data_IF_332588048730
#
_entry.id   IF_332588048730
#
_cell.length_a   1.000
_cell.length_b   1.000
_cell.length_c   1.000
_cell.angle_alpha   90.00
_cell.angle_beta   90.00
_cell.angle_gamma   90.00
#
_symmetry.space_group_name_H-M   'P 1'
#
loop_
_entity.id
_entity.type
_entity.pdbx_description
1 polymer ?
#
# COMPACT_ATOMS: atom_id res chain seq x y z
N UNK A 1 -16.78 21.60 -2.84
CA UNK A 1 -15.71 20.60 -2.21
C UNK A 1 -15.76 19.06 -2.58
N UNK A 2 -16.94 18.54 -2.88
CA UNK A 2 -17.02 16.88 -3.56
C UNK A 2 -16.12 17.46 -4.95
N UNK A 3 -16.80 18.70 -6.06
CA UNK A 3 -16.36 18.31 -7.18
C UNK A 3 -14.71 18.90 -7.32
N UNK A 4 -14.14 19.52 -6.55
CA UNK A 4 -13.15 19.79 -6.35
C UNK A 4 -11.88 18.65 -6.22
N UNK A 5 -12.29 17.98 -5.51
CA UNK A 5 -11.62 16.83 -4.77
C UNK A 5 -11.47 15.90 -5.99
N UNK A 6 -12.55 15.45 -6.83
CA UNK A 6 -12.91 14.70 -7.95
C UNK A 6 -11.84 15.33 -8.85
N UNK A 7 -12.17 16.35 -9.00
CA UNK A 7 -11.24 17.36 -10.17
C UNK A 7 -9.62 17.06 -9.92
N UNK A 8 -9.33 17.04 -8.76
CA UNK A 8 -7.69 17.17 -8.00
C UNK A 8 -7.60 15.54 -8.59
N UNK A 9 -8.27 14.81 -7.35
CA UNK A 9 -8.05 13.40 -7.88
C UNK A 9 -7.69 13.17 -9.62
N UNK A 10 -8.81 13.41 -10.04
CA UNK A 10 -8.37 12.83 -11.48
C UNK A 10 -7.18 13.40 -12.25
N UNK A 11 -6.82 14.87 -12.13
CA UNK A 11 -5.81 15.19 -12.24
C UNK A 11 -4.27 14.31 -11.79
N UNK A 12 -4.38 14.39 -10.59
CA UNK A 12 -3.44 13.81 -10.13
C UNK A 12 -3.02 12.63 -10.59
N UNK A 13 -4.33 11.55 -10.50
CA UNK A 13 -4.33 10.51 -11.27
C UNK A 13 -3.64 10.08 -12.61
N UNK A 14 -4.15 11.18 -13.55
CA UNK A 14 -3.50 11.19 -14.72
C UNK A 14 -2.31 11.64 -15.12
N UNK A 15 -1.85 12.56 -13.53
CA UNK A 15 -0.04 12.67 -14.17
C UNK A 15 0.82 11.75 -13.38
N UNK A 16 0.29 11.02 -12.75
CA UNK A 16 0.83 9.33 -12.67
C UNK A 16 1.07 8.52 -13.81
N UNK A 17 -0.12 8.39 -14.77
CA UNK A 17 -0.42 7.29 -15.59
C UNK A 17 0.52 7.74 -16.98
N UNK A 18 0.63 9.43 -16.76
CA UNK A 18 1.45 9.82 -18.02
C UNK A 18 2.97 8.99 -18.15
N UNK A 19 3.36 8.64 -17.11
CA UNK A 19 4.66 7.70 -16.65
C UNK A 19 4.31 6.48 -17.89
N UNK A 20 3.11 5.48 -17.83
CA UNK A 20 3.32 4.59 -18.88
C UNK A 20 3.48 5.10 -20.43
N UNK A 21 3.59 6.46 -21.10
CA UNK A 21 3.81 6.76 -21.92
C UNK A 21 5.70 6.57 -22.07
N UNK A 22 5.91 5.97 -20.77
CA UNK A 22 7.91 5.81 -21.18
C UNK A 22 7.56 3.95 -22.12
N UNK A 23 6.91 2.95 -21.67
CA UNK A 23 6.98 2.10 -21.96
C UNK A 23 7.07 1.88 -23.82
N UNK A 24 6.37 2.54 -24.28
CA UNK A 24 6.60 2.79 -25.83
C UNK A 24 7.55 3.02 -26.24
N UNK A 25 8.35 3.95 -25.23
CA UNK A 25 10.04 4.76 -26.23
C UNK A 25 10.78 3.30 -25.86
N UNK A 26 10.62 2.98 -24.46
CA UNK A 26 11.29 1.64 -23.93
C UNK A 26 11.55 0.35 -24.74
N UNK A 27 10.02 0.18 -25.15
CA UNK A 27 10.06 -0.86 -26.83
C UNK A 27 10.77 -0.42 -27.48
N UNK A 28 10.64 0.65 -28.07
CA UNK A 28 10.79 1.13 -29.58
C UNK A 28 12.57 1.24 -29.57
N UNK A 29 12.98 1.20 -28.35
CA UNK A 29 14.49 1.66 -28.41
C UNK A 29 15.23 -0.16 -27.83
N UNK A 30 14.68 -1.19 -27.48
CA UNK A 30 14.98 -2.30 -27.29
C UNK A 30 15.03 -3.23 -28.87
N UNK A 31 13.54 -2.75 -29.51
CA UNK A 31 13.39 -3.48 -30.74
C UNK A 31 14.72 -3.01 -31.76
N UNK A 32 14.80 -1.89 -31.61
CA UNK A 32 15.91 -1.11 -32.32
C UNK A 32 17.57 -1.45 -31.90
N UNK A 33 17.80 -2.50 -30.35
CA UNK A 33 19.04 -2.22 -30.23
C UNK A 33 19.38 -4.07 -30.38
N UNK A 34 17.65 -4.69 -31.14
CA UNK A 34 17.66 -6.50 -31.18
C UNK A 34 17.97 -7.05 -29.49
N UNK A 35 17.92 -6.51 -28.35
CA UNK A 35 17.97 -6.59 -27.31
C UNK A 35 16.51 -7.14 -26.29
N UNK A 36 16.38 -8.52 -26.15
CA UNK A 36 15.50 -9.22 -25.89
C UNK A 36 14.23 -9.64 -26.98
N UNK A 37 13.51 -11.01 -26.88
CA UNK A 37 12.90 -11.19 -27.59
C UNK A 37 11.38 -10.99 -26.87
N UNK A 38 11.22 -10.08 -26.18
CA UNK A 38 9.94 -9.92 -25.10
C UNK A 38 9.35 -8.77 -26.57
N UNK A 39 7.74 -9.73 -26.20
CA UNK A 39 6.73 -9.03 -26.67
C UNK A 39 6.25 -7.17 -26.22
N UNK A 40 5.56 -6.63 -27.38
CA UNK A 40 5.02 -5.18 -26.36
C UNK A 40 4.39 -5.23 -24.55
N UNK A 41 3.47 -6.75 -24.79
CA UNK A 41 2.68 -6.67 -23.95
C UNK A 41 3.07 -7.60 -22.41
N UNK A 42 4.30 -7.66 -22.65
CA UNK A 42 5.40 -7.97 -21.54
C UNK A 42 5.92 -6.78 -20.73
N UNK A 43 6.12 -5.85 -21.64
CA UNK A 43 6.77 -4.51 -21.54
C UNK A 43 5.29 -3.43 -20.75
N UNK A 44 4.44 -3.33 -21.08
CA UNK A 44 3.43 -2.74 -20.68
C UNK A 44 2.87 -3.67 -19.18
N UNK A 45 2.78 -4.97 -19.40
CA UNK A 45 2.81 -5.48 -17.38
C UNK A 45 3.80 -4.67 -16.46
N UNK A 46 4.73 -4.84 -17.08
CA UNK A 46 6.06 -4.11 -16.43
C UNK A 46 5.86 -2.84 -15.79
N UNK A 47 5.44 -1.97 -17.20
CA UNK A 47 5.22 -0.83 -16.77
C UNK A 47 3.95 -0.28 -16.02
N UNK A 48 2.72 -1.50 -15.99
CA UNK A 48 1.69 -1.09 -15.08
C UNK A 48 2.09 -1.49 -13.58
N UNK A 49 3.14 -2.65 -13.35
CA UNK A 49 3.61 -3.23 -12.29
C UNK A 49 4.81 -1.84 -11.52
N UNK A 50 5.10 -1.34 -12.42
CA UNK A 50 5.51 -0.52 -11.63
C UNK A 50 5.06 1.04 -11.20
N UNK A 51 3.83 1.24 -11.85
CA UNK A 51 3.16 2.74 -12.12
C UNK A 51 2.16 2.48 -11.14
N UNK A 52 1.44 1.49 -10.80
CA UNK A 52 0.48 0.60 -9.56
C UNK A 52 0.91 1.02 -8.32
N UNK A 53 1.92 0.58 -7.47
CA UNK A 53 2.47 1.33 -6.08
C UNK A 53 2.58 2.88 -6.19
N UNK A 54 3.24 3.71 -7.36
CA UNK A 54 3.47 4.53 -7.60
C UNK A 54 2.21 5.64 -7.51
N UNK A 55 1.20 4.75 -8.28
CA UNK A 55 -0.14 5.71 -7.74
C UNK A 55 -0.92 5.94 -6.75
N UNK A 56 -0.84 4.87 -5.77
CA UNK A 56 -1.51 4.33 -4.70
C UNK A 56 -0.56 5.55 -3.47
N UNK A 57 0.80 5.79 -3.95
CA UNK A 57 1.76 6.22 -2.82
C UNK A 57 1.44 7.93 -3.23
N UNK A 58 1.73 7.69 -4.87
CA UNK A 58 1.20 9.51 -4.79
C UNK A 58 -0.38 10.11 -4.46
N UNK A 59 -1.38 9.00 -4.56
CA UNK A 59 -2.88 9.60 -4.44
C UNK A 59 -2.30 9.53 -2.84
N UNK A 60 -2.01 8.89 -1.94
CA UNK A 60 -1.88 9.05 -0.60
C UNK A 60 -1.09 10.15 -0.08
N UNK A 61 -0.03 10.23 -0.66
CA UNK A 61 0.49 11.89 0.25
C UNK A 61 0.65 13.09 -0.34
N UNK A 62 -0.32 13.03 -1.70
CA UNK A 62 -1.13 14.37 -2.44
C UNK A 62 -2.26 14.54 -1.65
N UNK A 63 -3.17 13.69 -0.61
CA UNK A 63 -4.40 14.08 -0.59
C UNK A 63 -4.93 15.56 -0.01
N UNK A 64 -3.89 16.00 0.87
CA UNK A 64 -4.23 17.19 0.98
C UNK A 64 -2.77 18.43 1.05
N UNK A 65 -2.03 18.01 -0.54
CA UNK A 65 -1.28 18.96 -0.77
C UNK A 65 -1.59 20.13 -1.62
N UNK A 66 -3.00 20.05 -2.00
CA UNK A 66 -3.93 21.79 -2.64
C UNK A 66 -3.98 22.66 -1.46
N UNK A 67 -4.42 21.58 0.15
CA UNK A 67 -4.88 22.94 1.21
C UNK A 67 -3.69 23.09 1.57
N UNK A 68 -2.46 22.72 1.52
CA UNK A 68 -1.07 23.08 2.03
C UNK A 68 -0.55 24.50 1.13
N UNK A 69 -1.03 24.48 -0.37
CA UNK A 69 -0.16 25.27 -0.64
C UNK A 69 -1.19 26.83 -0.29
N UNK A 70 -2.72 26.62 -0.30
CA UNK A 70 -3.31 27.59 0.18
C UNK A 70 -3.26 27.65 1.57
N UNK A 71 -2.62 27.39 2.41
CA UNK A 71 -2.57 27.59 3.93
C UNK A 71 -3.92 27.41 4.67
N UNK A 72 -4.76 26.22 3.84
CA UNK A 72 -6.22 25.95 4.02
C UNK A 72 -6.43 24.78 5.23
N UNK A 73 -5.20 24.53 5.65
CA UNK A 73 -5.19 23.51 6.19
C UNK A 73 -5.56 23.86 7.45
N UNK A 74 -4.57 24.48 8.00
CA UNK A 74 -5.77 25.29 9.30
C UNK A 74 -6.69 25.62 9.59
N UNK A 75 -7.11 26.18 8.17
CA UNK A 75 -8.74 26.72 8.50
C UNK A 75 -9.77 25.40 8.55
N UNK A 76 -9.41 24.58 7.75
CA UNK A 76 -9.84 23.10 7.58
C UNK A 76 -10.41 22.31 9.31
N UNK A 77 -9.30 22.34 9.97
CA UNK A 77 -9.36 22.19 11.39
C UNK A 77 -10.09 22.87 11.94
N UNK A 78 -10.21 23.99 12.11
CA UNK A 78 -11.14 25.05 12.41
C UNK A 78 -12.96 24.94 12.31
N UNK A 79 -13.37 24.26 10.97
CA UNK A 79 -14.57 24.24 10.56
C UNK A 79 -15.17 23.13 11.45
N UNK A 80 -16.11 23.72 11.75
CA UNK A 80 -17.38 22.98 12.80
C UNK A 80 -17.72 21.40 11.75
N UNK A 81 -16.82 20.75 11.10
CA UNK A 81 -16.76 19.62 10.17
C UNK A 81 -16.88 18.32 11.00
N UNK A 82 -17.59 17.35 11.08
CA UNK A 82 -17.28 16.17 11.63
C UNK A 82 -16.61 15.45 10.84
N UNK A 83 -15.17 14.84 11.40
CA UNK A 83 -13.86 14.24 11.20
C UNK A 83 -14.29 13.00 10.19
N UNK A 84 -15.61 12.83 10.47
CA UNK A 84 -15.45 11.60 9.01
C UNK A 84 -16.53 12.37 8.16
N UNK A 85 -16.90 13.32 8.08
CA UNK A 85 -17.00 13.91 6.44
C UNK A 85 -16.03 13.80 5.89
N UNK A 86 -14.53 15.10 6.53
CA UNK A 86 -13.33 15.29 5.97
C UNK A 86 -12.78 14.15 5.18
N UNK A 87 -12.80 13.10 6.04
CA UNK A 87 -12.44 11.30 5.94
C UNK A 87 -13.13 11.18 4.40
N UNK A 88 -13.93 11.02 4.44
CA UNK A 88 -14.82 10.56 3.41
C UNK A 88 -14.52 11.28 2.24
N UNK A 89 -14.72 12.68 2.54
CA UNK A 89 -14.06 13.72 1.12
C UNK A 89 -12.90 13.69 0.55
N UNK A 90 -12.27 13.30 1.45
CA UNK A 90 -10.54 12.91 0.94
C UNK A 90 -10.41 11.77 0.37
N UNK A 91 -10.96 10.95 1.14
CA UNK A 91 -10.31 9.24 0.87
C UNK A 91 -11.38 9.09 -0.17
N UNK A 92 -12.31 8.81 -0.13
CA UNK A 92 -13.11 8.32 -1.17
C UNK A 92 -12.68 8.31 -2.59
N UNK A 93 -12.58 9.61 -2.97
CA UNK A 93 -12.49 9.75 -4.60
C UNK A 93 -11.13 9.17 -4.88
N UNK A 94 -9.89 9.02 -4.20
CA UNK A 94 -8.60 8.59 -4.42
C UNK A 94 -8.91 7.31 -4.04
N UNK A 95 -9.35 6.34 -3.18
CA UNK A 95 -9.51 5.08 -3.24
C UNK A 95 -10.54 4.80 -4.16
N UNK A 96 -11.10 5.45 -5.04
CA UNK A 96 -11.93 4.78 -6.42
C UNK A 96 -10.98 4.83 -7.17
N UNK A 97 -10.50 6.24 -7.62
CA UNK A 97 -9.49 5.87 -8.42
C UNK A 97 -8.35 5.08 -8.78
N UNK A 98 -7.67 4.97 -6.74
CA UNK A 98 -6.71 3.54 -7.21
C UNK A 98 -7.15 2.87 -7.59
N UNK A 99 -8.27 1.91 -6.65
CA UNK A 99 -8.81 1.09 -6.83
C UNK A 99 -9.19 0.54 -8.17
N UNK A 100 -10.05 1.44 -9.12
CA UNK A 100 -10.25 0.80 -10.30
C UNK A 100 -9.00 0.87 -11.25
N UNK A 101 -7.85 1.19 -10.74
CA UNK A 101 -6.51 1.47 -11.97
C UNK A 101 -6.04 -0.21 -11.27
N UNK A 102 -6.22 -0.68 -10.12
CA UNK A 102 -5.25 -1.75 -9.03
C UNK A 102 -6.56 -2.84 -9.93
N UNK A 103 -7.60 -3.02 -9.74
CA UNK A 103 -8.39 -3.84 -10.67
C UNK A 103 -8.21 -3.94 -12.00
N UNK A 104 -7.85 -2.68 -12.50
CA UNK A 104 -7.92 -3.34 -14.49
C UNK A 104 -6.48 -3.70 -14.55
N UNK A 105 -5.49 -3.40 -13.61
CA UNK A 105 -3.88 -3.74 -13.47
C UNK A 105 -3.90 -5.71 -13.53
N UNK A 106 -4.57 -5.75 -12.26
CA UNK A 106 -4.99 -7.23 -12.04
C UNK A 106 -5.40 -7.56 -13.01
N UNK A 107 -6.36 -7.61 -13.57
CA UNK A 107 -6.69 -8.03 -15.28
C UNK A 107 -6.04 -8.47 -15.99
N UNK A 108 -4.85 -7.24 -16.15
CA UNK A 108 -4.22 -7.51 -17.47
C UNK A 108 -2.89 -7.75 -16.98
N UNK A 109 -2.61 -8.49 -15.88
CA UNK A 109 -1.52 -9.32 -15.41
C UNK A 109 -1.73 -10.28 -15.03
N UNK A 110 -3.25 -10.63 -14.77
CA UNK A 110 -3.66 -12.20 -14.86
C UNK A 110 -3.93 -13.08 -16.07
N UNK A 111 -4.15 -12.15 -17.36
CA UNK A 111 -3.60 -12.53 -18.96
C UNK A 111 -2.72 -12.77 -19.25
N UNK A 112 -1.67 -12.06 -18.99
CA UNK A 112 -0.35 -12.10 -18.82
C UNK A 112 0.12 -13.19 -18.02
N UNK A 113 0.01 -13.35 -16.81
CA UNK A 113 0.10 -15.19 -15.49
C UNK A 113 -0.02 -16.32 -16.58
N UNK A 114 -1.09 -16.43 -17.24
CA UNK A 114 -1.83 -17.43 -18.02
C UNK A 114 -1.41 -17.83 -19.34
N UNK A 115 -0.42 -16.92 -19.46
CA UNK A 115 0.29 -17.60 -20.38
C UNK A 115 1.50 -17.08 -20.67
N UNK A 116 2.53 -16.58 -19.65
CA UNK A 116 3.48 -16.51 -18.93
C UNK A 116 4.67 -17.15 -18.08
N UNK A 117 3.71 -17.40 -16.90
CA UNK A 117 4.08 -17.95 -15.66
C UNK A 117 5.01 -17.43 -14.92
N UNK A 118 4.68 -15.73 -14.90
CA UNK A 118 5.51 -14.49 -13.96
C UNK A 118 4.67 -13.94 -12.83
N UNK A 119 5.02 -14.52 -11.49
CA UNK A 119 4.10 -14.03 -10.71
C UNK A 119 4.04 -12.09 -10.52
N UNK A 120 3.45 -11.87 -10.77
CA UNK A 120 3.70 -10.41 -9.96
C UNK A 120 3.03 -10.33 -8.84
N UNK A 121 4.06 -9.85 -8.22
CA UNK A 121 4.32 -9.62 -6.41
C UNK A 121 3.53 -8.96 -5.69
N UNK A 122 2.45 -7.88 -6.30
CA UNK A 122 1.49 -7.54 -5.52
C UNK A 122 -0.56 -7.95 -6.30
N UNK A 123 -0.14 -8.12 -7.11
CA UNK A 123 -1.30 -8.29 -8.17
C UNK A 123 -1.27 -9.61 -8.40
N UNK A 124 -2.31 -10.38 -7.52
CA UNK A 124 -2.35 -12.02 -7.67
C UNK A 124 -4.06 -12.22 -8.54
N UNK A 125 -3.47 -13.35 -9.25
CA UNK A 125 -4.37 -14.12 -9.70
C UNK A 125 -5.76 -14.47 -9.00
N UNK A 126 -5.26 -14.65 -8.28
CA UNK A 126 -6.39 -15.52 -7.17
C UNK A 126 -7.62 -14.05 -6.29
N UNK A 127 -8.75 -14.41 -6.01
CA UNK A 127 -9.57 -14.08 -5.04
C UNK A 127 -9.08 -13.17 -3.78
N UNK A 128 -8.40 -13.78 -3.12
CA UNK A 128 -7.30 -13.75 -2.11
C UNK A 128 -6.11 -12.24 -2.46
N UNK A 129 -5.80 -12.34 -3.60
CA UNK A 129 -4.72 -11.38 -4.31
C UNK A 129 -5.97 -9.72 -4.31
N UNK A 130 -6.72 -9.81 -4.74
CA UNK A 130 -7.91 -9.28 -4.88
C UNK A 130 -8.20 -8.64 -3.44
N UNK A 131 -8.42 -9.32 -2.52
CA UNK A 131 -8.71 -8.52 -1.14
C UNK A 131 -7.27 -8.02 -0.66
N UNK A 132 -6.24 -8.87 -0.82
CA UNK A 132 -4.82 -7.72 -0.29
C UNK A 132 -4.33 -6.97 -0.98
N UNK A 133 -4.88 -6.46 -2.58
CA UNK A 133 -4.55 -5.45 -2.87
C UNK A 133 -5.80 -4.17 -2.48
N UNK A 134 -7.05 -4.48 -2.64
CA UNK A 134 -7.94 -4.02 -1.62
C UNK A 134 -7.47 -3.35 -0.17
N UNK A 135 -6.62 -4.47 0.50
CA UNK A 135 -6.58 -3.77 1.64
C UNK A 135 -5.55 -2.51 1.64
N UNK A 136 -4.39 -3.15 1.02
CA UNK A 136 -3.04 -2.33 0.92
C UNK A 136 -3.59 -0.72 0.55
N UNK A 137 -4.57 -0.83 -0.29
CA UNK A 137 -5.10 0.83 -1.23
C UNK A 137 -5.97 1.25 0.37
N UNK A 138 -6.81 0.62 1.18
CA UNK A 138 -7.37 1.25 1.76
C UNK A 138 -6.86 1.84 3.07
N UNK A 139 -5.22 0.51 3.81
CA UNK A 139 -4.32 1.02 4.56
C UNK A 139 -3.22 2.16 3.93
N UNK A 140 -3.10 2.24 2.95
CA UNK A 140 -2.42 3.49 1.85
C UNK A 140 -3.03 4.52 2.76
N UNK A 141 -3.97 4.68 1.53
CA UNK A 141 -5.50 5.59 1.80
C UNK A 141 -5.63 6.70 3.42
N UNK A 142 -5.76 5.73 4.31
CA UNK A 142 -5.86 5.63 5.34
C UNK A 142 -4.75 6.41 6.18
N UNK A 143 -3.30 5.67 5.93
CA UNK A 143 -2.51 6.52 6.71
C UNK A 143 -1.82 8.11 5.64
N UNK A 144 -2.18 8.30 4.26
CA UNK A 144 -1.88 9.40 3.56
C UNK A 144 -2.99 10.27 4.51
N UNK A 145 -4.47 9.67 4.76
CA UNK A 145 -5.34 10.73 5.54
C UNK A 145 -4.44 11.21 6.97
N UNK A 146 -4.24 10.39 7.77
CA UNK A 146 -3.32 10.85 9.36
C UNK A 146 -1.81 11.36 8.80
N UNK A 147 -1.32 11.38 7.90
CA UNK A 147 0.01 11.99 7.38
C UNK A 147 -0.37 13.68 6.74
N UNK A 148 -1.34 13.50 6.63
CA UNK A 148 -2.12 14.84 5.70
C UNK A 148 -2.45 15.75 6.83
N UNK A 149 -3.13 15.12 8.21
CA UNK A 149 -3.65 16.06 9.12
C UNK A 149 -2.79 16.50 9.64
N UNK A 150 -1.46 15.63 10.27
CA UNK A 150 -0.65 16.05 11.03
C UNK A 150 0.78 17.23 10.15
N UNK A 151 1.52 16.33 9.32
CA UNK A 151 2.35 17.08 8.80
C UNK A 151 3.08 16.63 7.90
N UNK A 152 2.43 16.65 6.57
CA UNK A 152 3.30 15.92 5.59
C UNK A 152 4.64 16.29 5.05
N UNK A 153 4.81 17.55 5.29
CA UNK A 153 6.17 17.93 4.81
C UNK A 153 7.00 17.35 5.89
N UNK A 154 7.29 16.64 6.83
CA UNK A 154 7.77 15.94 8.07
C UNK A 154 8.26 15.14 7.30
N UNK A 155 9.59 14.79 6.92
CA UNK A 155 10.19 13.17 5.91
C UNK A 155 10.15 12.41 6.40
N UNK A 156 10.63 12.87 8.05
CA UNK A 156 10.30 11.33 9.31
C UNK A 156 9.11 11.18 9.46
N UNK A 157 7.96 11.69 9.63
CA UNK A 157 6.86 11.56 9.57
C UNK A 157 6.20 10.58 8.31
N UNK A 158 6.73 10.96 6.73
CA UNK A 158 5.88 10.16 5.90
C UNK A 158 7.23 8.84 5.39
N UNK A 159 8.03 8.68 6.06
CA UNK A 159 9.00 7.43 6.01
C UNK A 159 7.89 6.52 7.41
N UNK A 160 7.91 7.53 8.68
CA UNK A 160 6.92 6.30 9.40
C UNK A 160 6.17 5.43 8.65
N UNK A 161 5.15 6.33 7.79
CA UNK A 161 3.71 6.37 7.44
C UNK A 161 3.56 5.04 6.07
N UNK A 162 4.99 5.26 5.80
CA UNK A 162 5.27 4.73 4.63
C UNK A 162 6.08 2.59 4.34
N UNK A 163 6.84 2.48 6.01
CA UNK A 163 7.46 1.42 6.86
C UNK A 163 6.55 0.42 6.58
N UNK A 164 5.01 0.70 7.18
CA UNK A 164 4.07 -0.52 7.20
C UNK A 164 3.05 -0.80 5.80
N UNK A 165 3.01 0.42 4.88
CA UNK A 165 2.74 0.38 3.91
C UNK A 165 3.71 -0.81 2.89
N UNK A 166 4.91 -0.31 3.00
CA UNK A 166 5.97 -0.89 2.41
C UNK A 166 6.32 -2.44 2.48
N UNK A 167 6.15 -2.73 4.13
CA UNK A 167 6.29 -4.17 4.65
C UNK A 167 5.16 -5.06 4.24
N UNK A 168 3.51 -4.43 4.08
CA UNK A 168 2.57 -5.24 3.75
C UNK A 168 2.66 -5.59 1.98
N UNK A 169 3.23 -4.79 1.70
CA UNK A 169 3.80 -4.78 0.23
C UNK A 169 4.41 -5.97 0.84
N UNK A 170 5.99 -6.00 0.86
CA UNK A 170 6.86 -6.61 0.54
C UNK A 170 6.82 -8.30 1.34
N UNK A 171 5.82 -8.02 2.34
CA UNK A 171 5.07 -9.31 3.07
C UNK A 171 3.99 -9.93 2.16
N UNK A 172 3.14 -9.38 1.53
CA UNK A 172 2.40 -10.30 0.49
C UNK A 172 2.92 -11.16 -0.83
N UNK A 173 3.81 -11.53 -0.70
CA UNK A 173 4.67 -12.66 -1.58
C UNK A 173 3.83 -13.81 -0.87
N UNK A 174 3.14 -14.67 -1.51
CA UNK A 174 2.52 -15.83 -1.19
C UNK A 174 3.51 -16.78 -0.87
N UNK A 175 5.00 -16.57 -1.38
CA UNK A 175 6.01 -17.10 -0.58
C UNK A 175 6.00 -16.68 0.95
N UNK A 176 6.23 -15.82 1.41
CA UNK A 176 6.05 -15.70 2.85
C UNK A 176 5.22 -16.23 3.59
N UNK A 177 4.08 -16.78 3.24
CA UNK A 177 3.39 -17.03 4.31
C UNK A 177 3.44 -18.75 3.68
N UNK A 178 3.83 -18.98 2.40
CA UNK A 178 3.75 -20.17 2.37
C UNK A 178 5.08 -20.48 2.55
N UNK A 179 6.25 -19.99 3.13
CA UNK A 179 7.43 -20.44 3.88
C UNK A 179 7.29 -20.65 5.13
N UNK A 180 6.60 -19.43 6.13
CA UNK A 180 6.37 -19.61 7.40
C UNK A 180 5.10 -20.99 7.82
N UNK A 181 4.54 -21.25 6.95
CA UNK A 181 3.77 -22.61 6.39
C UNK A 181 4.51 -23.69 6.37
N UNK A 182 5.78 -23.47 5.34
CA UNK A 182 6.65 -24.82 5.45
C UNK A 182 7.62 -24.97 6.40
N UNK A 183 7.85 -23.78 7.06
CA UNK A 183 9.01 -23.84 8.18
C UNK A 183 8.28 -24.34 9.41
N UNK A 184 7.12 -24.05 9.60
CA UNK A 184 6.26 -24.84 10.85
C UNK A 184 5.83 -25.65 10.20
N UNK A 185 5.41 -26.62 9.19
CA UNK A 185 4.87 -27.90 8.86
C UNK A 185 6.46 -28.74 9.07
N UNK A 186 7.57 -28.38 8.73
CA UNK A 186 9.05 -28.98 8.33
C UNK A 186 9.34 -29.36 9.73
N UNK A 187 8.99 -28.19 10.46
CA UNK A 187 10.31 -28.52 12.30
C UNK A 187 8.97 -28.74 13.04
N UNK A 188 7.50 -28.48 13.11
CA UNK A 188 6.49 -28.67 14.19
C UNK A 188 6.03 -30.16 13.67
N UNK A 189 6.04 -30.62 12.42
CA UNK A 189 5.19 -31.90 11.95
C UNK A 189 5.68 -32.97 11.43
N UNK A 190 5.43 -34.34 12.22
CA UNK A 190 5.52 -35.19 11.14
C UNK A 190 4.45 -35.60 10.49
N UNK A 191 4.42 -36.23 8.94
CA UNK A 191 3.56 -36.73 8.02
C UNK A 191 2.48 -37.45 8.73
N UNK A 192 1.30 -36.76 8.31
CA UNK A 192 0.11 -37.91 8.58
C UNK A 192 -1.05 -37.15 7.61
N UNK A 193 -1.48 -37.53 6.78
CA UNK A 193 -2.26 -37.07 5.71
C UNK A 193 -3.61 -37.20 5.74
N UNK A 194 -4.76 -35.95 6.08
CA UNK A 194 -5.63 -35.60 5.87
C UNK A 194 -6.13 -34.30 7.06
N UNK A 195 -5.35 -34.87 8.04
CA UNK A 195 -5.83 -33.42 9.12
C UNK A 195 -4.84 -32.39 8.77
N UNK A 196 -4.58 -32.06 7.62
CA UNK A 196 -3.92 -31.16 7.39
C UNK A 196 -4.42 -29.95 6.18
N UNK A 197 -5.42 -30.06 5.50
CA UNK A 197 -5.79 -29.54 5.15
C UNK A 197 -6.61 -27.86 5.72
N UNK A 198 -7.39 -28.40 7.05
CA UNK A 198 -7.89 -27.55 7.50
C UNK A 198 -6.78 -26.49 8.68
N UNK A 199 -5.73 -27.09 8.79
CA UNK A 199 -4.68 -26.78 9.45
C UNK A 199 -3.73 -25.70 8.89
N UNK A 200 -3.52 -26.62 7.80
CA UNK A 200 -2.63 -25.72 6.69
C UNK A 200 -3.59 -24.48 5.99
N UNK A 201 -4.93 -24.01 6.00
CA UNK A 201 -5.86 -23.48 6.36
C UNK A 201 -5.99 -22.30 7.25
N UNK A 202 -6.02 -22.70 8.29
CA UNK A 202 -5.68 -22.07 10.03
C UNK A 202 -4.19 -21.75 9.58
N UNK A 203 -2.96 -21.97 9.84
CA UNK A 203 -1.59 -21.54 9.49
C UNK A 203 -1.45 -20.27 8.52
N UNK A 204 -2.54 -20.23 7.27
CA UNK A 204 -2.23 -19.38 6.04
C UNK A 204 -2.90 -18.06 6.82
N UNK A 205 -4.13 -18.74 6.94
CA UNK A 205 -4.54 -17.28 8.20
C UNK A 205 -4.22 -16.72 9.61
N UNK A 206 -3.50 -17.42 9.96
CA UNK A 206 -2.36 -16.31 11.31
C UNK A 206 -1.45 -16.26 10.19
N UNK A 207 -0.75 -16.43 9.24
CA UNK A 207 0.43 -15.94 8.46
C UNK A 207 -0.23 -14.52 7.89
N UNK A 208 -1.25 -14.84 7.56
CA UNK A 208 -1.39 -13.32 7.08
C UNK A 208 -1.95 -12.54 8.15
N UNK A 209 -2.73 -12.94 9.37
CA UNK A 209 -2.34 -12.00 10.30
C UNK A 209 -1.38 -11.15 10.97
N UNK A 210 -0.36 -12.15 11.17
CA UNK A 210 0.95 -11.89 11.21
C UNK A 210 1.70 -10.47 10.42
N UNK A 211 1.59 -11.17 9.22
CA UNK A 211 2.51 -10.23 8.42
C UNK A 211 1.71 -9.20 7.47
N UNK A 212 0.11 -8.99 7.70
CA UNK A 212 -0.48 -8.21 6.99
C UNK A 212 -1.23 -7.50 8.27
N UNK A 213 -1.85 -7.59 8.58
CA UNK A 213 -3.03 -7.08 9.62
C UNK A 213 -2.03 -6.39 10.45
N UNK A 214 -1.46 -7.42 11.53
CA UNK A 214 -0.40 -6.76 12.91
C UNK A 214 0.44 -5.40 12.58
N UNK A 215 0.93 -5.54 11.07
CA UNK A 215 1.62 -3.88 10.98
C UNK A 215 0.72 -3.48 10.40
N UNK A 216 -0.23 -3.98 9.67
CA UNK A 216 -1.55 -2.63 8.97
C UNK A 216 -1.99 -1.77 10.69
N UNK A 217 -2.83 -2.73 11.63
CA UNK A 217 -3.64 -1.93 12.49
C UNK A 217 -3.06 -1.68 13.60
N UNK A 218 -1.71 -2.25 14.14
CA UNK A 218 -0.96 -1.79 15.23
C UNK A 218 -0.67 -0.39 15.45
N UNK A 219 -0.10 0.13 14.19
CA UNK A 219 0.20 1.48 14.44
C UNK A 219 -1.04 2.03 14.08
N UNK A 220 -1.96 1.96 13.86
CA UNK A 220 -2.91 2.76 13.84
C UNK A 220 -3.46 2.55 15.35
N UNK A 221 -3.72 1.36 16.21
CA UNK A 221 -3.91 1.45 17.31
C UNK A 221 -3.44 1.92 18.47
N UNK A 222 -2.46 2.39 18.37
CA UNK A 222 -1.50 3.27 18.88
C UNK A 222 -1.37 5.33 18.96
N UNK A 223 -1.77 5.25 17.71
CA UNK A 223 -2.29 6.43 17.54
C UNK A 223 -3.88 6.96 17.48
N UNK A 224 -4.96 6.22 17.65
CA UNK A 224 -6.42 6.60 18.47
C UNK A 224 -6.71 7.55 19.61
N UNK A 225 -5.15 7.70 20.43
CA UNK A 225 -5.44 8.85 21.81
C UNK A 225 -5.12 10.11 20.73
N UNK A 226 -4.19 10.30 19.89
CA UNK A 226 -3.64 11.40 18.93
C UNK A 226 -4.33 12.17 17.68
N UNK A 227 -5.69 11.21 17.45
CA UNK A 227 -6.47 11.50 16.92
C UNK A 227 -8.31 12.15 17.86
N UNK A 228 -8.00 11.27 18.57
CA UNK A 228 -9.24 11.28 19.60
C UNK A 228 -9.21 12.87 20.42
N UNK A 229 -8.51 13.56 20.11
CA UNK A 229 -8.21 14.91 20.59
C UNK A 229 -8.64 15.62 19.15
N UNK A 230 -8.96 16.64 18.46
CA UNK A 230 -9.33 17.71 17.29
C UNK A 230 -8.39 18.40 18.09
N UNK A 231 -7.82 18.74 19.19
CA UNK A 231 -7.29 19.70 19.49
C UNK A 231 -6.40 20.81 18.66
N UNK A 232 -6.59 21.94 18.17
CA UNK A 232 -5.85 22.91 18.02
C UNK A 232 -4.21 23.19 17.75
N UNK A 233 -3.35 21.79 18.17
CA UNK A 233 -2.61 21.63 18.32
C UNK A 233 -1.57 21.82 16.81
N UNK A 234 -0.57 22.22 16.87
CA UNK A 234 0.19 23.18 15.84
C UNK A 234 0.56 21.37 15.50
N UNK A 235 0.68 21.33 13.87
CA UNK A 235 0.83 20.09 12.99
C UNK A 235 2.13 19.48 13.84
N UNK A 236 3.31 20.20 14.09
CA UNK A 236 4.73 20.18 14.83
C UNK A 236 4.61 19.21 16.08
N UNK A 237 4.21 19.74 16.66
CA UNK A 237 4.03 19.12 18.12
C UNK A 237 2.84 17.74 17.59
N UNK A 238 2.00 17.52 17.15
CA UNK A 238 1.33 16.50 16.62
C UNK A 238 2.19 15.43 15.63
N UNK A 239 3.00 15.90 14.76
CA UNK A 239 4.32 14.86 14.26
C UNK A 239 5.31 14.41 15.05
N UNK A 240 5.29 15.13 16.13
CA UNK A 240 6.33 14.16 17.21
C UNK A 240 5.57 13.56 18.41
N UNK A 241 4.54 13.59 19.01
CA UNK A 241 3.46 13.04 19.34
C UNK A 241 3.70 11.43 18.44
N UNK A 242 3.34 11.79 17.42
CA UNK A 242 3.03 10.33 16.68
C UNK A 242 4.25 9.72 16.24
N UNK A 243 5.31 10.51 16.05
CA UNK A 243 6.76 9.64 15.64
C UNK A 243 7.09 8.79 16.97
N UNK A 244 6.82 9.55 18.30
CA UNK A 244 7.37 8.78 19.44
C UNK A 244 6.37 7.44 19.51
N UNK A 245 4.75 7.76 18.90
CA UNK A 245 3.60 6.50 19.86
C UNK A 245 4.38 5.59 18.42
N UNK A 246 4.43 6.03 17.09
CA UNK A 246 5.14 5.10 15.83
C UNK A 246 6.49 3.92 16.33
N UNK A 247 7.27 4.78 17.01
CA UNK A 247 8.66 4.14 17.05
C UNK A 247 8.30 2.47 17.67
N UNK A 248 7.82 2.44 18.45
CA UNK A 248 7.61 0.76 19.35
C UNK A 248 7.24 0.12 18.24
N UNK A 249 6.16 0.61 17.40
CA UNK A 249 5.40 -0.26 16.04
C UNK A 249 6.20 -0.82 14.87
N UNK A 250 7.07 0.36 14.76
CA UNK A 250 7.80 0.79 13.57
C UNK A 250 9.10 -0.38 13.70
N UNK A 251 9.58 -0.50 15.26
CA UNK A 251 11.04 -1.14 15.60
C UNK A 251 10.47 -2.49 15.64
N UNK A 252 8.96 -3.07 15.76
CA UNK A 252 8.32 -4.80 15.58
C UNK A 252 8.52 -5.03 14.01
N UNK A 253 7.92 -3.87 13.15
CA UNK A 253 7.82 -4.13 11.60
C UNK A 253 9.54 -4.04 11.21
N UNK A 254 10.10 -3.83 11.65
CA UNK A 254 11.96 -3.60 10.77
C UNK A 254 12.31 -5.02 11.33
N UNK A 255 11.86 -5.17 12.87
CA UNK A 255 12.59 -6.49 13.41
C UNK A 255 11.89 -7.79 12.77
N UNK A 256 10.68 -7.96 12.51
CA UNK A 256 10.26 -8.72 12.01
C UNK A 256 10.46 -9.13 10.39
N UNK A 257 10.63 -7.93 10.06
CA UNK A 257 11.60 -7.65 8.29
C UNK A 257 13.31 -8.27 8.52
N UNK A 258 13.74 -7.79 9.30
CA UNK A 258 15.08 -8.47 9.49
C UNK A 258 15.09 -10.14 9.50
N UNK A 259 14.14 -10.07 10.64
CA UNK A 259 14.38 -12.08 11.07
C UNK A 259 13.98 -12.56 9.64
N UNK A 260 13.33 -12.12 9.25
CA UNK A 260 12.47 -13.18 7.83
C UNK A 260 13.54 -12.83 6.66
N UNK A 261 14.34 -11.92 7.25
CA UNK A 261 15.36 -11.86 5.27
C UNK A 261 16.73 -12.84 5.71
N UNK A 262 16.49 -12.34 7.17
CA UNK A 262 18.11 -13.44 7.70
C UNK A 262 17.66 -14.71 7.87
N UNK A 263 16.60 -15.21 7.69
CA UNK A 263 15.95 -16.57 7.26
C UNK A 263 15.91 -16.64 6.36
N UNK A 264 16.05 -16.09 4.95
CA UNK A 264 16.15 -16.27 3.76
C UNK A 264 17.43 -16.77 3.11
N UNK A 265 18.64 -16.37 3.94
CA UNK A 265 20.15 -16.74 3.25
C UNK A 265 20.92 -17.80 3.85
#
# INVERSE_FOLDING_TARGET
MWKKEITDTLRQTASVLSFLLVVPLVFGINQLRLENNLTFFSYAVWGILAVAPLLVFYLAYTMFASDDKDGAQEYLKSLPLPYRNIFWMKVLPRFVSALLFILAANWLVHKYWWTHGMSAFWLSVDIEGYLESIFMVAVAMLYGFLLGISDRRNPFLAIAFLIPVLFILLSSDTLVTRKILYFLYSNVMKPLELMHLWFFNLLRVVSFIIAVVIPAVLPLLVLIPVFKSWDASSGKIRSQRILKRMAMPLTLIIALFTIYKLNLL
#
